data_IF_654512152045
#
_entry.id   IF_654512152045
#
_cell.length_a   1.000
_cell.length_b   1.000
_cell.length_c   1.000
_cell.angle_alpha   90.00
_cell.angle_beta   90.00
_cell.angle_gamma   90.00
#
_symmetry.space_group_name_H-M   'P 1'
#
loop_
_entity.id
_entity.type
_entity.pdbx_description
1 polymer ?
#
# COMPACT_ATOMS: atom_id res chain seq x y z
N UNK A 1 -45.54 -10.20 -1.48
CA UNK A 1 -44.35 -10.02 -1.94
C UNK A 1 -43.81 -11.23 -2.84
N UNK A 2 -43.65 -10.46 -4.25
CA UNK A 2 -43.46 -11.21 -5.15
C UNK A 2 -42.33 -12.22 -5.87
N UNK A 3 -42.34 -13.19 -6.14
CA UNK A 3 -41.81 -14.54 -6.33
C UNK A 3 -40.41 -13.48 -7.41
N UNK A 4 -40.70 -12.82 -8.65
CA UNK A 4 -39.84 -12.27 -9.21
C UNK A 4 -38.82 -11.61 -8.74
N UNK A 5 -39.05 -10.85 -7.14
CA UNK A 5 -37.95 -9.92 -6.46
C UNK A 5 -36.77 -10.47 -5.78
N UNK A 6 -37.36 -11.73 -5.60
CA UNK A 6 -35.80 -13.08 -4.93
C UNK A 6 -35.16 -13.30 -6.32
N UNK A 7 -35.65 -13.63 -7.26
CA UNK A 7 -34.45 -14.19 -8.33
C UNK A 7 -33.93 -12.93 -8.97
N UNK A 8 -34.25 -12.01 -8.75
CA UNK A 8 -33.62 -10.82 -8.86
C UNK A 8 -32.39 -10.47 -8.06
N UNK A 9 -32.64 -10.38 -6.36
CA UNK A 9 -31.26 -9.98 -5.83
C UNK A 9 -30.80 -11.39 -5.64
N UNK A 10 -31.37 -12.98 -5.78
CA UNK A 10 -30.10 -13.91 -6.39
C UNK A 10 -29.23 -13.78 -7.50
N UNK A 11 -29.47 -13.18 -8.54
CA UNK A 11 -28.77 -12.96 -9.79
C UNK A 11 -27.78 -11.78 -9.46
N UNK A 12 -28.51 -10.49 -8.63
CA UNK A 12 -27.31 -9.56 -7.89
C UNK A 12 -26.37 -10.09 -7.29
N UNK A 13 -26.72 -10.69 -6.42
CA UNK A 13 -25.50 -11.15 -5.41
C UNK A 13 -24.44 -12.27 -5.71
N UNK A 14 -25.02 -13.48 -7.19
CA UNK A 14 -24.06 -13.64 -7.44
C UNK A 14 -22.90 -13.20 -8.39
N UNK A 15 -23.28 -11.99 -8.70
CA UNK A 15 -22.86 -11.07 -10.07
C UNK A 15 -21.52 -10.10 -8.99
N UNK A 16 -22.34 -9.65 -7.34
CA UNK A 16 -21.44 -9.23 -6.43
C UNK A 16 -20.58 -9.79 -5.95
N UNK A 17 -20.87 -11.32 -5.97
CA UNK A 17 -19.78 -11.93 -5.44
C UNK A 17 -18.63 -12.66 -6.38
N UNK A 18 -19.09 -12.28 -7.31
CA UNK A 18 -17.90 -13.06 -8.24
C UNK A 18 -16.91 -11.57 -8.83
N UNK A 19 -17.96 -10.03 -8.42
CA UNK A 19 -17.05 -9.03 -9.00
C UNK A 19 -15.96 -9.03 -7.44
N UNK A 20 -16.44 -9.46 -5.90
CA UNK A 20 -15.41 -9.09 -5.43
C UNK A 20 -14.53 -10.46 -5.28
N UNK A 21 -14.60 -11.43 -5.61
CA UNK A 21 -13.72 -12.56 -5.80
C UNK A 21 -12.52 -11.98 -6.96
N UNK A 22 -12.76 -11.39 -8.00
CA UNK A 22 -11.93 -10.97 -9.23
C UNK A 22 -11.17 -9.41 -8.06
N UNK A 23 -11.70 -8.62 -7.63
CA UNK A 23 -10.96 -7.69 -6.93
C UNK A 23 -10.06 -7.91 -5.64
N UNK A 24 -10.46 -9.18 -4.65
CA UNK A 24 -10.05 -9.84 -3.83
C UNK A 24 -8.79 -10.29 -4.25
N UNK A 25 -8.74 -11.23 -5.81
CA UNK A 25 -7.72 -12.16 -6.39
C UNK A 25 -6.77 -10.73 -6.81
N UNK A 26 -7.06 -9.46 -7.36
CA UNK A 26 -6.63 -9.08 -8.01
C UNK A 26 -5.49 -8.07 -7.13
N UNK A 27 -6.27 -8.12 -5.71
CA UNK A 27 -5.70 -7.10 -5.03
C UNK A 27 -4.61 -8.41 -3.89
N UNK A 28 -4.81 -9.25 -4.06
CA UNK A 28 -3.54 -10.56 -3.19
C UNK A 28 -2.14 -10.58 -4.25
N UNK A 29 -2.79 -10.29 -5.83
CA UNK A 29 -1.26 -10.51 -6.62
C UNK A 29 -0.42 -9.04 -6.93
N UNK A 30 -1.40 -8.11 -6.25
CA UNK A 30 -0.60 -6.38 -6.04
C UNK A 30 0.00 -6.37 -5.28
N UNK A 31 -0.50 -7.45 -4.04
CA UNK A 31 -0.14 -7.40 -2.67
C UNK A 31 1.06 -8.68 -2.29
N UNK A 32 1.25 -9.95 -3.33
CA UNK A 32 2.54 -10.51 -3.43
C UNK A 32 3.45 -10.08 -4.10
N UNK A 33 3.08 -9.05 -5.09
CA UNK A 33 3.92 -8.05 -6.01
C UNK A 33 4.34 -7.14 -5.05
N UNK A 34 3.93 -6.47 -4.42
CA UNK A 34 4.51 -5.75 -3.11
C UNK A 34 5.10 -6.38 -2.10
N UNK A 35 5.00 -7.42 -1.70
CA UNK A 35 5.18 -8.46 -0.74
C UNK A 35 6.79 -8.67 -1.11
N UNK A 36 7.43 -8.03 0.24
CA UNK A 36 8.77 -8.33 0.08
C UNK A 36 9.78 -7.59 -0.67
N UNK A 37 9.11 -6.30 -1.11
CA UNK A 37 9.54 -5.31 -1.92
C UNK A 37 10.13 -4.63 -1.25
N UNK A 38 11.70 -3.95 -1.73
CA UNK A 38 12.50 -2.80 -0.60
C UNK A 38 12.23 -1.56 -1.45
N UNK A 39 11.54 -0.48 -1.36
CA UNK A 39 11.97 0.70 -1.48
C UNK A 39 13.10 1.96 -1.24
N UNK A 40 14.22 1.94 -1.69
CA UNK A 40 14.89 2.45 -1.44
C UNK A 40 14.31 4.31 -2.15
N UNK A 41 14.39 4.71 -0.97
CA UNK A 41 13.97 6.60 -0.83
C UNK A 41 15.34 7.19 -0.68
N UNK A 42 15.85 7.79 -1.85
CA UNK A 42 16.69 8.79 -1.97
C UNK A 42 16.69 10.67 -1.03
N UNK A 43 16.99 10.53 -0.05
CA UNK A 43 16.92 11.72 0.46
C UNK A 43 18.21 12.53 1.20
N UNK A 44 18.02 13.61 1.29
CA UNK A 44 19.16 14.92 1.90
C UNK A 44 19.15 14.79 2.80
N UNK A 45 20.22 14.33 3.50
CA UNK A 45 20.89 14.34 5.28
C UNK A 45 21.81 15.67 5.51
N UNK A 46 21.34 15.87 6.72
CA UNK A 46 22.72 16.72 7.34
C UNK A 46 23.39 15.65 7.94
N UNK A 47 24.93 17.14 8.64
CA UNK A 47 26.26 16.39 9.17
C UNK A 47 25.58 15.51 10.35
N UNK A 48 24.23 15.12 10.64
CA UNK A 48 24.31 14.21 12.00
C UNK A 48 23.06 13.16 11.96
N UNK A 49 23.10 12.40 10.50
CA UNK A 49 22.28 11.73 10.16
C UNK A 49 20.82 11.82 10.22
N UNK A 50 20.63 13.11 10.95
CA UNK A 50 19.38 13.62 10.18
C UNK A 50 18.88 13.72 8.96
N UNK A 51 17.75 13.28 8.64
CA UNK A 51 17.17 14.08 7.20
C UNK A 51 16.98 15.32 7.46
N UNK A 52 17.07 16.45 6.38
CA UNK A 52 16.91 17.61 6.19
C UNK A 52 15.37 18.20 6.34
N UNK A 53 14.55 16.80 5.65
CA UNK A 53 13.20 16.66 5.88
C UNK A 53 12.73 15.84 6.68
N UNK A 54 11.12 15.48 6.83
CA UNK A 54 10.42 14.07 7.31
C UNK A 54 9.95 13.30 6.00
N UNK A 55 10.13 12.12 5.96
CA UNK A 55 9.52 11.10 5.08
C UNK A 55 8.39 10.90 5.95
N UNK A 56 7.14 11.22 5.05
CA UNK A 56 6.04 10.87 5.92
C UNK A 56 5.42 9.63 4.49
N UNK A 57 3.99 9.16 5.21
CA UNK A 57 3.65 8.47 4.26
C UNK A 57 3.18 8.76 2.87
N UNK A 58 3.07 10.00 2.85
CA UNK A 58 3.11 10.43 1.36
C UNK A 58 4.11 10.52 0.39
N UNK A 59 5.03 11.02 0.88
CA UNK A 59 6.43 10.28 0.16
C UNK A 59 6.47 9.04 -0.46
N UNK A 60 6.29 8.24 0.98
CA UNK A 60 6.40 6.69 0.99
C UNK A 60 5.28 6.07 -0.53
N UNK A 61 4.49 6.96 -0.20
CA UNK A 61 3.31 6.58 -1.56
C UNK A 61 3.82 6.46 -2.62
N UNK A 62 4.11 7.92 -3.07
CA UNK A 62 4.48 8.49 -4.26
C UNK A 62 5.77 7.42 -4.32
N UNK A 63 6.74 7.04 -3.90
CA UNK A 63 7.74 6.31 -3.85
C UNK A 63 7.23 4.64 -3.84
N UNK A 64 6.44 4.56 -4.09
CA UNK A 64 5.65 3.09 -3.96
C UNK A 64 5.25 3.06 -5.39
N UNK A 65 4.92 3.97 -5.54
CA UNK A 65 3.75 4.19 -6.89
C UNK A 65 4.99 4.12 -7.86
N UNK A 66 6.04 5.06 -7.91
CA UNK A 66 7.48 5.51 -8.41
C UNK A 66 7.76 4.01 -8.82
N UNK A 67 8.03 3.28 -7.98
CA UNK A 67 9.07 1.74 -7.80
C UNK A 67 7.83 1.07 -8.72
N UNK A 68 7.07 0.69 -8.35
CA UNK A 68 6.19 -0.71 -8.57
C UNK A 68 5.03 -0.49 -9.45
N UNK A 69 4.22 1.04 -9.63
CA UNK A 69 3.41 1.15 -10.25
C UNK A 69 1.94 1.13 -9.61
N UNK A 70 2.17 1.03 -8.17
CA UNK A 70 1.10 0.58 -7.31
C UNK A 70 0.65 2.20 -7.29
N UNK A 71 -0.74 2.46 -6.79
CA UNK A 71 -0.97 3.82 -6.13
C UNK A 71 -1.67 3.13 -4.54
N UNK A 72 -0.88 3.81 -3.79
CA UNK A 72 -1.52 3.57 -2.33
C UNK A 72 -1.83 4.59 -1.79
N UNK A 73 -2.82 4.40 -1.35
CA UNK A 73 -3.23 5.67 -0.32
C UNK A 73 -2.59 5.97 1.00
N UNK A 74 -2.09 7.15 1.56
CA UNK A 74 -1.42 7.44 2.63
C UNK A 74 -2.50 7.36 3.78
N UNK A 75 -3.89 6.69 4.03
CA UNK A 75 -4.31 6.45 5.08
C UNK A 75 -4.20 4.80 4.73
N UNK A 76 -3.75 3.98 3.57
CA UNK A 76 -3.75 2.48 4.07
C UNK A 76 -1.94 2.46 4.46
N UNK A 77 -1.29 3.12 4.34
CA UNK A 77 0.17 2.76 4.97
C UNK A 77 -0.37 2.97 6.57
N UNK A 78 0.31 1.76 7.07
CA UNK A 78 0.31 1.91 8.61
C UNK A 78 1.69 2.11 8.76
N UNK A 79 2.20 3.79 9.64
CA UNK A 79 2.95 3.59 9.66
C UNK A 79 3.11 4.38 11.13
N UNK A 80 4.07 4.06 11.69
CA UNK A 80 3.57 4.76 12.96
C UNK A 80 4.25 6.51 13.28
N UNK A 81 5.54 6.32 13.18
CA UNK A 81 6.40 7.64 13.06
C UNK A 81 7.03 8.36 11.66
N UNK A 82 6.95 9.25 11.69
CA UNK A 82 7.78 9.82 10.28
C UNK A 82 9.15 9.22 10.67
N UNK A 83 9.84 9.18 9.70
CA UNK A 83 11.08 8.86 8.98
C UNK A 83 11.97 9.94 9.02
N UNK A 84 12.65 10.30 10.21
CA UNK A 84 13.66 11.32 10.28
C UNK A 84 15.18 11.12 10.46
N UNK A 85 15.82 9.82 9.92
CA UNK A 85 16.99 9.35 10.29
C UNK A 85 17.17 8.36 8.65
N UNK A 86 18.37 8.02 8.40
CA UNK A 86 19.18 7.04 7.22
C UNK A 86 18.44 5.68 8.29
N UNK A 87 18.36 5.06 7.61
CA UNK A 87 17.82 3.65 8.07
C UNK A 87 16.85 2.87 7.18
N UNK A 88 16.50 1.60 7.54
CA UNK A 88 15.64 0.61 6.61
C UNK A 88 14.27 0.69 8.08
N UNK A 89 12.71 0.77 7.06
CA UNK A 89 11.76 0.71 7.90
C UNK A 89 11.06 -0.38 7.53
N UNK A 90 10.72 -0.98 8.38
CA UNK A 90 9.16 -2.20 7.71
C UNK A 90 8.59 -1.01 8.41
N UNK A 91 7.36 -1.07 6.89
CA UNK A 91 5.84 -0.25 6.84
C UNK A 91 5.01 -0.99 6.39
N UNK A 92 3.57 -1.21 7.21
CA UNK A 92 2.37 -2.31 6.56
C UNK A 92 1.75 -1.15 5.59
N UNK A 93 1.72 -2.01 3.60
CA UNK A 93 0.60 -1.21 3.26
C UNK A 93 -0.90 -2.13 3.18
N UNK A 94 -1.80 -1.66 3.78
CA UNK A 94 -3.19 -1.78 3.57
C UNK A 94 -3.99 -1.81 2.41
N UNK A 95 -3.28 -2.64 1.16
CA UNK A 95 -4.54 -2.63 -0.25
C UNK A 95 -5.73 -2.58 0.05
N UNK A 96 -6.32 -3.51 0.76
CA UNK A 96 -7.56 -4.22 0.89
C UNK A 96 -7.86 -4.41 2.45
N UNK A 97 -9.38 -4.83 2.52
CA UNK A 97 -9.82 -5.18 4.41
C UNK A 97 -9.40 -6.13 5.06
N UNK A 98 -8.62 -6.65 3.85
CA UNK A 98 -8.28 -7.83 4.34
C UNK A 98 -6.66 -8.63 4.05
N UNK A 99 -6.13 -7.51 3.37
CA UNK A 99 -4.93 -7.62 2.54
C UNK A 99 -3.67 -6.45 3.30
N UNK A 100 -3.09 -6.90 3.91
CA UNK A 100 -1.94 -5.75 4.67
C UNK A 100 -0.13 -6.37 4.22
N UNK A 101 0.37 -5.56 3.74
CA UNK A 101 1.55 -6.15 2.75
C UNK A 101 2.56 -5.41 3.54
N UNK A 102 3.71 -5.93 4.35
CA UNK A 102 4.82 -5.52 4.91
C UNK A 102 6.12 -4.95 3.60
N UNK A 103 5.91 -3.82 3.72
CA UNK A 103 7.21 -2.99 2.72
C UNK A 103 8.29 -2.79 3.80
N UNK A 104 9.62 -2.85 2.82
CA UNK A 104 10.50 -2.16 3.11
C UNK A 104 10.89 -0.81 2.67
N UNK A 105 11.39 -0.09 3.17
CA UNK A 105 11.58 1.49 3.00
C UNK A 105 12.51 1.59 3.69
N UNK A 106 14.15 1.98 2.96
CA UNK A 106 15.33 2.20 2.84
C UNK A 106 15.44 3.69 2.57
N UNK A 107 15.79 4.33 3.45
CA UNK A 107 16.04 5.63 3.10
C UNK A 107 17.54 5.74 3.23
N UNK A 108 18.21 6.00 2.11
CA UNK A 108 19.44 6.22 1.73
C UNK A 108 20.13 8.02 1.49
N UNK A 109 21.43 8.52 1.76
CA UNK A 109 21.92 9.53 1.20
C UNK A 109 22.08 9.98 0.06
N UNK A 110 21.13 10.87 -0.87
CA UNK A 110 21.26 11.18 -2.25
C UNK A 110 22.33 12.38 -1.96
N UNK A 111 23.28 11.41 -2.86
CA UNK A 111 24.77 12.12 -3.52
C UNK A 111 24.67 13.58 -3.61
#
# INVERSE_FOLDING_TARGET
>A
ATASSLRVIERRRAVEEKKADELKSQAEKDAETLNEKTVTIVARVGSSDRLYGSITSDDIAVAVQSSFGVTVDKRKIQMTDQIKSLGTYNIGLKLHRDITVPITVEVTKGA
#
